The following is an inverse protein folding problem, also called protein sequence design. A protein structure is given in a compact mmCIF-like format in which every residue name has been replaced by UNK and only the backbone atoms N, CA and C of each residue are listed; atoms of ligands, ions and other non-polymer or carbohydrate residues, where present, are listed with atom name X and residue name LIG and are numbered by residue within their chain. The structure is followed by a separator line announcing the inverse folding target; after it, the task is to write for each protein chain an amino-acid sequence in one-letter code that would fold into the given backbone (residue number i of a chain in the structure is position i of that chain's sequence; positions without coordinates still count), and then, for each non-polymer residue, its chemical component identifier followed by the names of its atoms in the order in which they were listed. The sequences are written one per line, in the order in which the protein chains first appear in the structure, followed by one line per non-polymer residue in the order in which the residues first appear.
data_IF_992602631236
#
_entry.id   IF_992602631236
#
_cell.length_a   1.000
_cell.length_b   1.000
_cell.length_c   1.000
_cell.angle_alpha   90.00
_cell.angle_beta   90.00
_cell.angle_gamma   90.00
#
_symmetry.space_group_name_H-M   'P 1'
#
loop_
_entity.id
_entity.type
_entity.pdbx_description
1 polymer ?
#
# COMPACT_ATOMS: atom_id res chain seq x y z
N UNK A 1 15.98 -8.82 7.69
CA UNK A 1 15.40 -8.36 6.05
C UNK A 1 14.78 -7.97 6.63
N UNK A 2 14.37 -6.62 5.98
CA UNK A 2 13.28 -5.97 6.10
C UNK A 2 12.41 -5.66 4.81
N UNK A 3 11.34 -6.03 5.19
CA UNK A 3 10.26 -6.66 4.28
C UNK A 3 9.48 -5.09 3.99
N UNK A 4 9.58 -4.65 2.91
CA UNK A 4 8.68 -3.26 2.65
C UNK A 4 7.86 -3.11 1.66
N UNK A 5 6.42 -2.41 1.71
CA UNK A 5 5.31 -2.50 0.82
C UNK A 5 5.35 -1.38 0.11
N UNK A 6 5.13 -1.40 -1.44
CA UNK A 6 4.97 0.03 -2.16
C UNK A 6 3.56 0.36 -1.85
N UNK A 7 3.60 1.69 -2.23
CA UNK A 7 2.29 2.37 -1.80
C UNK A 7 2.21 3.53 -2.98
N UNK A 8 0.78 3.68 -3.65
CA UNK A 8 0.70 4.50 -4.57
C UNK A 8 -0.27 5.60 -3.59
N UNK A 9 -0.08 6.81 -4.53
CA UNK A 9 -1.44 7.80 -3.98
C UNK A 9 -2.40 7.62 -5.01
N UNK A 10 -3.57 8.04 -5.05
CA UNK A 10 -5.24 8.14 -6.04
C UNK A 10 -4.69 8.45 -7.46
N UNK A 11 -3.30 8.99 -7.74
CA UNK A 11 -2.72 9.92 -8.74
C UNK A 11 -1.62 9.02 -9.44
N UNK A 12 -1.59 7.71 -8.61
CA UNK A 12 -0.72 6.61 -8.91
C UNK A 12 0.31 7.14 -8.93
N UNK A 13 1.20 8.13 -7.89
CA UNK A 13 2.03 8.64 -7.42
C UNK A 13 2.49 8.26 -6.42
N UNK A 14 3.96 7.40 -6.33
CA UNK A 14 4.74 6.95 -5.28
C UNK A 14 4.56 7.53 -4.25
N UNK A 15 4.07 6.68 -3.60
CA UNK A 15 4.59 7.32 -1.75
C UNK A 15 5.64 6.43 -0.84
N UNK A 16 6.17 6.91 0.01
CA UNK A 16 6.88 6.43 1.06
C UNK A 16 6.55 4.68 1.08
N UNK A 17 7.58 3.72 1.28
CA UNK A 17 7.18 2.48 1.23
C UNK A 17 7.16 2.30 2.78
N UNK A 18 6.02 1.39 2.69
CA UNK A 18 5.46 0.96 4.33
C UNK A 18 5.88 -0.22 4.90
N UNK A 19 5.74 -0.28 6.48
CA UNK A 19 6.26 -1.84 6.54
C UNK A 19 4.81 -2.64 6.37
N UNK A 20 5.21 -4.03 6.39
CA UNK A 20 3.54 -5.37 6.04
C UNK A 20 3.22 -4.59 6.48
N UNK A 21 3.81 -4.59 8.52
CA UNK A 21 2.17 -4.56 9.05
C UNK A 21 1.44 -3.38 9.13
N UNK A 22 1.80 -2.25 8.63
CA UNK A 22 1.00 -1.01 8.53
C UNK A 22 -0.40 -1.27 7.18
N UNK A 23 0.56 -1.71 5.90
CA UNK A 23 0.08 -2.06 4.81
C UNK A 23 -1.46 -3.07 4.98
N UNK A 24 -1.18 -4.14 5.89
CA UNK A 24 -2.32 -5.14 6.38
C UNK A 24 -2.82 -4.22 6.91
N UNK A 25 -3.17 -3.42 7.98
CA UNK A 25 -3.81 -2.46 9.13
C UNK A 25 -4.79 -1.48 7.41
N UNK A 26 -4.38 -0.88 7.09
CA UNK A 26 -4.33 -0.23 5.42
C UNK A 26 -5.65 -1.04 4.91
N UNK A 27 -5.11 -1.92 4.58
CA UNK A 27 -6.19 -2.97 3.84
C UNK A 27 -7.18 -3.23 4.34
N UNK A 28 -7.19 -3.78 5.57
CA UNK A 28 -8.40 -4.07 6.27
C UNK A 28 -9.34 -2.73 7.06
N UNK A 29 -8.66 -1.85 6.98
CA UNK A 29 -9.45 -0.54 7.75
C UNK A 29 -10.54 -0.38 5.79
N UNK A 30 -9.86 -0.87 5.13
CA UNK A 30 -10.10 -0.31 3.74
C UNK A 30 -10.00 0.96 3.39
N UNK A 31 -8.73 1.77 4.01
CA UNK A 31 -8.04 3.05 3.73
C UNK A 31 -7.18 2.38 2.10
N UNK A 32 -6.99 1.62 1.77
CA UNK A 32 -5.79 1.11 0.73
C UNK A 32 -6.51 0.13 -0.01
N UNK A 33 -6.71 -0.27 -1.23
CA UNK A 33 -6.33 -1.34 -1.88
C UNK A 33 -5.40 -2.05 -2.45
N UNK A 34 -5.53 -3.20 -2.82
CA UNK A 34 -4.00 -3.73 -3.78
C UNK A 34 -4.65 -3.50 -4.82
N UNK A 35 -2.86 -3.00 -5.33
CA UNK A 35 -3.41 -2.56 -6.86
C UNK A 35 -2.23 -3.48 -7.96
N UNK A 36 -1.15 -4.06 -7.56
CA UNK A 36 -0.18 -5.28 -8.12
C UNK A 36 0.01 -5.97 -7.34
N UNK A 37 0.14 -7.43 -7.58
CA UNK A 37 0.56 -8.53 -6.35
C UNK A 37 2.36 -9.17 -6.41
N UNK A 38 2.60 -8.98 -7.29
CA UNK A 38 4.66 -8.56 -7.71
C UNK A 38 5.15 -7.19 -8.86
N UNK A 39 5.48 -6.70 -8.09
CA UNK A 39 5.99 -6.33 -6.54
C UNK A 39 5.09 -6.09 -5.57
N UNK A 40 4.44 -6.37 -4.75
CA UNK A 40 3.42 -6.13 -3.90
C UNK A 40 3.22 -4.50 -3.48
N UNK A 41 2.10 -3.88 -4.40
CA UNK A 41 2.02 -2.50 -4.48
C UNK A 41 0.65 -2.33 -3.74
N UNK A 42 0.15 -1.56 -2.89
CA UNK A 42 -1.02 -1.01 -2.56
C UNK A 42 -2.00 0.24 -2.90
N UNK A 43 -2.47 0.61 -3.43
CA UNK A 43 -2.96 1.77 -3.75
C UNK A 43 -3.90 2.93 -2.49
N UNK A 44 -3.45 3.91 -2.03
CA UNK A 44 -4.13 4.63 -0.82
C UNK A 44 -5.56 4.96 -1.76
N UNK A 45 -6.95 4.67 -1.18
CA UNK A 45 -8.31 5.30 -1.43
C UNK A 45 -8.28 6.65 -0.86
N UNK A 46 -9.02 7.71 -1.42
CA UNK A 46 -9.80 8.90 -1.20
C UNK A 46 -10.76 8.22 -0.19
N UNK A 47 -10.82 8.28 1.55
CA UNK A 47 -12.02 8.70 2.29
C UNK A 47 -12.81 9.56 1.76
#
# INVERSE_FOLDING_TARGET
MQNYTFVLDPNKQPLHPVHPAVARRLLSNGEAAVFRRYPFTIIARRS
#
